data_IF_530695969103
#
_entry.id   IF_530695969103
#
_cell.length_a   1.000
_cell.length_b   1.000
_cell.length_c   1.000
_cell.angle_alpha   90.00
_cell.angle_beta   90.00
_cell.angle_gamma   90.00
#
_symmetry.space_group_name_H-M   'P 1'
#
loop_
_entity.id
_entity.type
_entity.pdbx_description
1 polymer ?
#
# COMPACT_ATOMS: atom_id res chain seq x y z
N UNK A 1 26.66 1.83 -25.15
CA UNK A 1 25.03 1.93 -24.26
C UNK A 1 24.83 0.56 -23.96
N UNK A 2 23.76 0.33 -22.76
CA UNK A 2 23.58 -0.67 -21.91
C UNK A 2 21.82 -0.60 -23.31
N UNK A 3 21.78 -1.47 -24.11
CA UNK A 3 20.36 -1.81 -24.34
C UNK A 3 19.31 -2.27 -23.37
N UNK A 4 18.69 -1.31 -22.86
CA UNK A 4 17.70 -2.04 -22.07
C UNK A 4 16.26 -2.71 -22.43
N UNK A 5 16.05 -2.41 -23.77
CA UNK A 5 15.10 -3.52 -24.29
C UNK A 5 15.26 -4.62 -24.84
N UNK A 6 16.77 -4.97 -25.12
CA UNK A 6 16.84 -6.54 -25.20
C UNK A 6 16.85 -7.53 -24.33
N UNK A 7 17.22 -6.78 -22.64
CA UNK A 7 17.43 -7.34 -21.40
C UNK A 7 15.81 -7.84 -21.28
N UNK A 8 14.72 -6.85 -21.71
CA UNK A 8 13.43 -7.05 -21.33
C UNK A 8 12.95 -7.86 -22.35
N UNK A 9 13.63 -8.09 -23.42
CA UNK A 9 13.18 -9.27 -24.87
C UNK A 9 11.66 -8.19 -25.14
N UNK A 10 11.90 -6.80 -24.86
CA UNK A 10 10.65 -6.25 -25.99
C UNK A 10 11.29 -5.46 -26.80
N UNK A 11 10.50 -4.30 -27.87
CA UNK A 11 10.73 -3.76 -29.12
C UNK A 11 10.79 -2.60 -28.05
N UNK A 12 11.96 -1.45 -29.04
CA UNK A 12 12.12 -0.11 -28.31
C UNK A 12 10.65 0.80 -28.77
N UNK A 13 9.99 0.33 -29.63
CA UNK A 13 8.55 1.27 -29.77
C UNK A 13 7.47 0.35 -28.69
N UNK A 14 7.71 -0.28 -27.60
CA UNK A 14 6.97 -1.00 -26.89
C UNK A 14 6.14 -0.13 -25.96
N UNK A 15 4.71 0.23 -25.93
CA UNK A 15 3.95 0.69 -25.04
C UNK A 15 4.69 0.90 -23.44
N UNK A 16 4.38 1.79 -22.56
CA UNK A 16 4.78 2.00 -21.34
C UNK A 16 3.71 0.21 -20.66
N UNK A 17 2.64 -0.03 -20.93
CA UNK A 17 2.18 -1.15 -20.59
C UNK A 17 2.44 -2.95 -20.85
N UNK A 18 3.55 -2.58 -22.00
CA UNK A 18 3.98 -3.62 -22.41
C UNK A 18 5.15 -3.94 -21.70
N UNK A 19 6.20 -2.61 -21.38
CA UNK A 19 7.15 -2.39 -20.36
C UNK A 19 7.00 -2.74 -19.21
N UNK A 20 5.81 -1.85 -18.60
CA UNK A 20 5.21 -2.64 -17.24
C UNK A 20 4.66 -4.56 -16.88
N UNK A 21 4.42 -5.51 -17.96
CA UNK A 21 4.08 -6.42 -17.76
C UNK A 21 5.73 -7.05 -18.18
N UNK A 22 6.58 -7.05 -19.07
CA UNK A 22 7.65 -7.43 -19.08
C UNK A 22 8.89 -7.17 -17.79
N UNK A 23 8.57 -6.46 -17.34
CA UNK A 23 9.06 -6.22 -15.98
C UNK A 23 8.75 -7.04 -14.89
N UNK A 24 7.51 -7.31 -14.70
CA UNK A 24 6.69 -8.07 -14.04
C UNK A 24 7.39 -9.13 -14.37
N UNK A 25 7.34 -9.86 -15.57
CA UNK A 25 7.55 -11.18 -16.05
C UNK A 25 8.95 -11.53 -16.04
N UNK A 26 9.94 -10.33 -16.13
CA UNK A 26 11.02 -10.65 -15.36
C UNK A 26 11.61 -10.82 -13.81
N UNK A 27 10.71 -10.08 -13.53
CA UNK A 27 11.35 -10.48 -11.59
C UNK A 27 10.70 -11.37 -11.06
N UNK A 28 9.43 -12.01 -11.82
CA UNK A 28 8.35 -13.38 -11.66
C UNK A 28 10.08 -14.53 -11.73
N UNK A 29 10.30 -14.66 -12.94
CA UNK A 29 11.08 -15.67 -13.34
C UNK A 29 12.29 -15.40 -12.88
N UNK A 30 12.57 -14.40 -12.33
CA UNK A 30 14.27 -13.96 -11.86
C UNK A 30 15.51 -14.35 -12.68
N UNK A 31 14.75 -13.66 -14.49
CA UNK A 31 15.75 -13.97 -15.11
C UNK A 31 16.50 -12.77 -15.15
N UNK A 32 16.69 -11.72 -14.92
CA UNK A 32 17.42 -10.55 -14.52
C UNK A 32 17.46 -10.06 -12.98
N UNK A 33 18.79 -9.28 -12.86
CA UNK A 33 19.45 -9.00 -11.37
C UNK A 33 18.30 -7.46 -11.17
N UNK A 34 18.03 -7.40 -9.67
CA UNK A 34 17.51 -6.69 -9.40
C UNK A 34 18.21 -4.76 -9.64
N UNK A 35 19.34 -4.56 -9.58
CA UNK A 35 19.65 -3.70 -10.19
C UNK A 35 19.57 -3.55 -11.76
N UNK A 36 19.36 -4.07 -12.48
CA UNK A 36 19.15 -4.30 -13.64
C UNK A 36 17.47 -3.99 -14.22
N UNK A 37 16.95 -4.67 -13.13
CA UNK A 37 15.45 -4.16 -13.08
C UNK A 37 15.24 -2.84 -12.81
N UNK A 38 15.65 -2.20 -11.85
CA UNK A 38 16.06 -0.81 -11.39
C UNK A 38 16.28 0.08 -12.48
N UNK A 39 17.12 -0.08 -13.34
CA UNK A 39 18.02 0.31 -14.35
C UNK A 39 16.79 0.83 -15.10
N UNK A 40 16.02 -0.59 -15.85
CA UNK A 40 14.75 -0.45 -16.94
C UNK A 40 13.82 0.39 -16.44
N UNK A 41 13.49 0.22 -15.25
CA UNK A 41 12.47 0.73 -14.22
C UNK A 41 12.31 2.38 -14.44
N UNK A 42 13.57 2.90 -13.80
CA UNK A 42 14.16 4.47 -13.94
C UNK A 42 14.31 5.14 -15.32
N UNK A 43 14.49 4.21 -16.56
CA UNK A 43 15.21 5.11 -17.62
C UNK A 43 14.02 4.47 -18.76
N UNK A 44 13.18 3.42 -18.54
CA UNK A 44 11.91 3.30 -19.39
C UNK A 44 10.83 3.73 -18.83
N UNK A 45 10.07 4.01 -18.07
CA UNK A 45 9.28 3.72 -17.28
C UNK A 45 8.76 5.48 -17.49
N UNK A 46 9.97 6.44 -17.33
CA UNK A 46 9.63 7.97 -17.47
C UNK A 46 9.83 8.27 -19.02
N UNK A 47 9.02 8.98 -19.24
CA UNK A 47 8.84 9.49 -20.71
C UNK A 47 9.85 10.70 -21.18
N UNK A 48 10.33 11.41 -19.99
CA UNK A 48 11.61 12.17 -20.75
C UNK A 48 12.54 11.33 -20.52
N UNK A 49 13.09 10.38 -19.71
CA UNK A 49 14.32 9.88 -19.78
C UNK A 49 14.35 8.56 -20.64
N UNK A 50 13.47 8.01 -21.45
CA UNK A 50 13.23 7.58 -22.19
C UNK A 50 13.61 7.81 -23.41
N UNK A 51 13.13 9.19 -23.61
CA UNK A 51 13.13 9.50 -25.20
C UNK A 51 14.86 10.28 -25.45
N UNK A 52 15.26 10.45 -23.90
CA UNK A 52 17.32 10.94 -24.14
C UNK A 52 17.16 9.59 -23.80
N UNK A 53 17.20 8.24 -23.58
CA UNK A 53 17.86 7.35 -23.61
C UNK A 53 17.76 7.06 -25.04
N UNK A 54 16.48 6.62 -25.72
CA UNK A 54 16.40 6.76 -27.11
C UNK A 54 16.91 7.62 -28.10
N UNK A 55 17.12 8.56 -27.85
CA UNK A 55 18.02 9.31 -28.78
C UNK A 55 19.38 9.15 -28.40
N UNK A 56 19.79 8.44 -27.43
CA UNK A 56 21.30 8.01 -27.33
C UNK A 56 21.85 6.38 -28.39
N UNK A 57 20.56 5.73 -27.72
CA UNK A 57 20.35 4.35 -28.28
C UNK A 57 20.66 4.41 -29.72
N UNK A 58 19.80 4.98 -30.56
CA UNK A 58 19.40 5.09 -32.00
C UNK A 58 20.80 5.90 -32.42
N UNK A 59 21.60 6.91 -32.20
CA UNK A 59 23.14 7.43 -32.46
C UNK A 59 23.69 6.20 -31.97
N UNK A 60 23.85 5.37 -31.14
CA UNK A 60 25.18 4.56 -31.26
C UNK A 60 24.56 3.44 -32.06
N UNK A 61 23.55 2.94 -32.23
CA UNK A 61 22.99 1.94 -32.94
C UNK A 61 21.77 2.01 -33.90
N UNK A 62 21.99 2.79 -34.97
CA UNK A 62 21.54 2.96 -35.78
C UNK A 62 20.54 1.88 -36.34
N UNK A 63 21.43 0.70 -36.51
CA UNK A 63 21.50 -0.64 -37.45
C UNK A 63 19.45 -0.96 -36.38
N UNK A 64 19.75 -0.41 -34.86
CA UNK A 64 18.39 -1.07 -34.50
C UNK A 64 16.91 -0.48 -35.42
N UNK A 65 17.20 0.88 -35.34
CA UNK A 65 16.34 1.88 -36.09
C UNK A 65 15.52 1.11 -37.04
N UNK A 66 16.47 0.43 -38.27
CA UNK A 66 16.49 0.13 -39.38
C UNK A 66 15.33 -1.66 -38.99
N UNK A 67 15.89 -2.49 -38.13
CA UNK A 67 15.32 -3.40 -38.08
C UNK A 67 13.92 -3.58 -37.35
N UNK A 68 13.71 -1.92 -36.84
CA UNK A 68 12.65 -1.54 -36.16
C UNK A 68 11.72 -1.57 -37.92
N UNK A 69 11.72 -0.48 -38.53
CA UNK A 69 11.31 -0.13 -39.67
C UNK A 69 11.11 -1.82 -40.66
N UNK A 70 11.53 -2.72 -40.65
CA UNK A 70 12.11 -3.80 -41.56
C UNK A 70 10.91 -4.80 -41.06
N UNK A 71 10.37 -4.88 -39.69
CA UNK A 71 9.30 -5.78 -39.46
C UNK A 71 7.60 -5.39 -39.37
N UNK A 72 7.80 -4.30 -40.45
CA UNK A 72 6.56 -3.63 -40.79
C UNK A 72 5.33 -3.85 -41.58
N UNK A 73 5.62 -5.10 -42.22
CA UNK A 73 4.65 -5.28 -43.47
C UNK A 73 4.21 -6.94 -43.67
N UNK A 74 3.39 -7.94 -44.22
CA UNK A 74 3.32 -9.17 -43.73
C UNK A 74 2.35 -10.39 -44.32
N UNK A 75 1.89 -11.62 -44.07
CA UNK A 75 1.00 -11.49 -44.67
C UNK A 75 -0.29 -12.23 -43.45
N UNK A 76 -1.12 -11.43 -43.15
CA UNK A 76 -2.39 -12.03 -42.73
C UNK A 76 -3.03 -12.91 -43.12
N UNK A 77 -4.16 -13.93 -42.33
CA UNK A 77 -5.55 -13.28 -41.96
C UNK A 77 -6.41 -12.81 -40.83
N UNK A 78 -7.15 -11.86 -41.69
CA UNK A 78 -8.33 -10.79 -41.19
C UNK A 78 -8.87 -11.11 -39.98
N UNK A 79 -8.71 -10.16 -39.35
CA UNK A 79 -10.07 -9.42 -39.02
C UNK A 79 -9.86 -7.64 -39.30
N UNK A 80 -10.33 -7.00 -39.67
CA UNK A 80 -9.98 -6.34 -40.26
C UNK A 80 -10.60 -4.62 -39.22
N UNK A 81 -9.76 -3.79 -38.70
CA UNK A 81 -9.80 -2.74 -38.83
C UNK A 81 -8.81 -1.63 -39.31
N UNK A 82 -9.07 -1.22 -40.30
CA UNK A 82 -7.81 -0.22 -41.27
C UNK A 82 -7.74 0.87 -40.39
N UNK A 83 -6.61 1.33 -40.08
CA UNK A 83 -5.93 2.78 -39.91
C UNK A 83 -5.77 2.86 -41.37
N UNK A 84 -5.98 4.36 -41.75
CA UNK A 84 -5.98 5.29 -42.78
C UNK A 84 -5.62 6.39 -41.98
N UNK A 85 -4.32 7.24 -42.04
CA UNK A 85 -3.89 8.78 -42.41
C UNK A 85 -4.35 9.53 -43.97
N UNK A 86 -4.04 10.82 -43.58
CA UNK A 86 -4.80 11.49 -43.27
C UNK A 86 -5.95 12.15 -44.00
N UNK A 87 -6.97 11.86 -43.99
CA UNK A 87 -8.21 12.62 -45.05
C UNK A 87 -8.92 13.93 -44.68
N UNK A 88 -9.15 14.95 -45.30
CA UNK A 88 -9.50 16.06 -45.43
C UNK A 88 -11.37 15.71 -44.94
N UNK A 89 -11.82 16.88 -44.27
CA UNK A 89 -12.77 16.45 -43.31
C UNK A 89 -14.29 16.35 -44.20
N UNK A 90 -14.96 15.41 -43.18
CA UNK A 90 -16.59 14.92 -44.04
C UNK A 90 -17.08 15.98 -42.74
N UNK A 91 -18.34 16.10 -43.37
CA UNK A 91 -19.14 17.12 -41.86
C UNK A 91 -20.09 16.26 -41.56
N UNK A 92 -20.36 16.01 -40.14
CA UNK A 92 -21.43 15.18 -39.59
C UNK A 92 -20.83 15.26 -37.84
N UNK A 93 -21.61 16.68 -37.26
CA UNK A 93 -21.86 16.34 -36.19
C UNK A 93 -21.05 15.72 -34.89
N UNK A 94 -19.67 15.90 -34.60
CA UNK A 94 -18.48 15.72 -33.81
C UNK A 94 -18.70 16.66 -32.74
N UNK A 95 -18.34 16.48 -31.83
CA UNK A 95 -17.94 17.19 -30.56
C UNK A 95 -16.48 17.24 -30.70
N UNK A 96 -16.03 18.84 -30.72
CA UNK A 96 -14.96 19.72 -30.80
C UNK A 96 -13.25 19.10 -30.77
N UNK A 97 -14.04 17.56 -29.56
CA UNK A 97 -12.77 17.16 -29.62
C UNK A 97 -12.18 15.90 -30.76
N UNK A 98 -13.10 15.59 -31.13
CA UNK A 98 -13.44 14.68 -32.40
C UNK A 98 -13.09 15.79 -33.73
N UNK A 99 -13.66 16.93 -33.50
CA UNK A 99 -13.26 17.57 -35.03
C UNK A 99 -11.66 18.10 -34.91
N UNK A 100 -10.99 17.84 -33.47
CA UNK A 100 -9.40 18.20 -33.31
C UNK A 100 -8.84 17.05 -33.72
N UNK A 101 -9.07 15.88 -33.38
CA UNK A 101 -8.80 14.54 -33.12
C UNK A 101 -8.13 14.12 -32.36
N UNK A 102 -8.58 15.00 -30.37
CA UNK A 102 -7.56 15.50 -29.56
C UNK A 102 -8.33 14.56 -28.24
N UNK A 103 -7.97 14.24 -27.17
CA UNK A 103 -8.38 13.62 -26.48
C UNK A 103 -9.31 15.04 -25.35
N UNK A 104 -10.03 14.28 -24.65
CA UNK A 104 -10.25 15.32 -23.97
C UNK A 104 -10.03 15.92 -22.58
N UNK A 105 -9.04 14.90 -22.37
CA UNK A 105 -7.99 15.12 -20.99
C UNK A 105 -6.33 15.78 -21.74
N UNK A 106 -6.36 15.80 -22.78
CA UNK A 106 -5.08 16.37 -23.51
C UNK A 106 -4.38 17.73 -22.88
N UNK A 107 -3.37 17.60 -22.29
CA UNK A 107 -3.04 19.25 -22.61
C UNK A 107 -3.27 20.39 -23.22
N UNK A 108 -3.49 21.36 -23.09
CA UNK A 108 -3.38 22.87 -23.60
C UNK A 108 -2.45 23.03 -24.73
N UNK A 109 -1.40 22.30 -24.63
CA UNK A 109 -0.13 22.54 -25.78
C UNK A 109 -0.99 21.38 -26.61
N UNK A 110 -1.08 20.53 -26.66
CA UNK A 110 -1.74 19.60 -27.55
C UNK A 110 -2.80 19.98 -28.60
N UNK A 111 -3.60 20.54 -27.78
CA UNK A 111 -4.90 21.28 -28.26
C UNK A 111 -4.58 22.48 -28.98
N UNK A 112 -3.59 23.51 -28.91
CA UNK A 112 -2.97 24.72 -29.36
C UNK A 112 -2.20 24.10 -30.50
N UNK A 113 -1.57 22.90 -30.59
CA UNK A 113 -1.07 22.28 -31.53
C UNK A 113 -2.01 21.56 -32.86
N UNK A 114 -3.18 20.89 -32.15
CA UNK A 114 -4.26 20.50 -33.10
C UNK A 114 -5.34 21.74 -33.98
N UNK A 115 -5.41 22.53 -33.33
CA UNK A 115 -6.07 23.81 -33.85
C UNK A 115 -5.13 24.73 -34.98
N UNK A 116 -3.81 24.83 -34.68
CA UNK A 116 -2.78 25.11 -35.70
C UNK A 116 -2.94 24.11 -36.95
N UNK A 117 -2.96 23.08 -36.77
CA UNK A 117 -2.95 21.91 -37.97
C UNK A 117 -4.17 21.91 -38.47
N UNK A 118 -5.20 22.43 -37.97
CA UNK A 118 -6.43 22.14 -38.46
C UNK A 118 -6.99 23.20 -39.38
N UNK A 119 -6.04 24.65 -38.60
CA UNK A 119 -6.25 25.91 -39.55
C UNK A 119 -4.98 25.78 -40.54
N UNK A 120 -4.32 24.97 -40.48
CA UNK A 120 -3.16 24.73 -41.77
C UNK A 120 -3.88 24.19 -43.03
N UNK A 121 -4.40 23.11 -42.34
CA UNK A 121 -5.57 21.79 -43.37
C UNK A 121 -6.67 22.66 -43.91
N UNK A 122 -7.17 24.20 -43.39
CA UNK A 122 -8.32 24.39 -44.07
C UNK A 122 -9.24 24.27 -43.54
N UNK A 123 -9.70 23.85 -41.92
CA UNK A 123 -10.82 23.84 -41.73
C UNK A 123 -11.91 25.12 -41.42
N UNK A 124 -13.07 25.06 -41.25
CA UNK A 124 -13.92 26.04 -41.04
C UNK A 124 -13.41 26.59 -40.27
N UNK A 125 -13.55 28.65 -40.61
CA UNK A 125 -13.08 29.35 -39.35
C UNK A 125 -13.50 29.66 -38.26
N UNK A 126 -14.66 29.30 -38.20
CA UNK A 126 -15.73 29.63 -37.20
C UNK A 126 -15.71 28.11 -35.78
N UNK A 127 -15.76 27.11 -36.88
CA UNK A 127 -15.52 25.70 -35.92
C UNK A 127 -13.89 26.21 -35.18
N UNK A 128 -13.18 26.49 -35.79
CA UNK A 128 -11.57 26.87 -35.18
C UNK A 128 -12.24 27.91 -33.97
N UNK A 129 -12.46 29.19 -34.35
CA UNK A 129 -13.50 30.06 -33.13
C UNK A 129 -13.78 29.12 -31.90
N UNK A 130 -15.12 28.24 -32.48
CA UNK A 130 -15.12 27.73 -30.78
C UNK A 130 -14.37 27.10 -30.22
N UNK A 131 -13.03 26.45 -31.34
CA UNK A 131 -12.58 25.10 -30.55
C UNK A 131 -11.67 26.05 -30.00
N UNK A 132 -11.37 27.41 -29.99
CA UNK A 132 -10.33 28.54 -29.43
C UNK A 132 -10.56 28.87 -28.12
N UNK A 133 -12.30 29.01 -28.52
CA UNK A 133 -12.74 29.64 -27.07
C UNK A 133 -13.32 28.25 -26.30
N UNK A 134 -13.76 27.50 -26.70
CA UNK A 134 -14.37 26.20 -25.64
C UNK A 134 -13.14 25.88 -25.03
N UNK A 135 -12.20 25.26 -25.82
CA UNK A 135 -11.36 24.23 -25.68
C UNK A 135 -9.94 25.12 -24.77
N UNK A 136 -9.52 26.54 -25.46
CA UNK A 136 -8.10 26.58 -24.85
C UNK A 136 -8.42 27.57 -22.92
N UNK A 137 -9.26 27.13 -22.46
CA UNK A 137 -9.20 28.05 -21.37
C UNK A 137 -10.11 27.00 -20.20
N UNK A 138 -9.40 26.74 -19.32
CA UNK A 138 -9.70 25.90 -18.52
C UNK A 138 -11.63 26.00 -17.33
N UNK A 139 -11.44 26.89 -17.13
CA UNK A 139 -13.51 27.13 -17.06
C UNK A 139 -14.49 26.67 -18.08
N UNK A 140 -13.91 27.22 -19.26
CA UNK A 140 -14.53 27.14 -20.79
C UNK A 140 -14.64 25.80 -20.83
N UNK A 141 -13.63 25.01 -21.09
CA UNK A 141 -13.40 23.42 -20.92
C UNK A 141 -13.95 22.75 -20.46
N UNK A 142 -14.29 22.85 -18.64
CA UNK A 142 -14.64 22.30 -17.82
C UNK A 142 -16.44 22.40 -17.73
N UNK A 143 -16.86 23.63 -18.39
CA UNK A 143 -18.17 23.50 -18.61
C UNK A 143 -18.32 22.88 -20.29
N UNK A 144 -17.96 23.02 -21.07
CA UNK A 144 -17.48 22.72 -22.58
C UNK A 144 -17.99 20.59 -21.96
N UNK A 145 -16.83 20.40 -21.53
CA UNK A 145 -16.86 18.88 -20.82
C UNK A 145 -18.19 18.58 -20.56
N UNK A 146 -18.80 19.35 -19.02
CA UNK A 146 -20.19 18.77 -19.16
C UNK A 146 -21.18 18.72 -19.88
N UNK A 147 -20.98 19.83 -20.79
CA UNK A 147 -22.52 19.99 -21.79
C UNK A 147 -21.93 18.43 -22.44
N UNK A 148 -20.94 17.85 -22.79
CA UNK A 148 -20.84 16.83 -23.60
C UNK A 148 -20.71 15.31 -22.82
N UNK A 149 -20.65 15.15 -21.26
CA UNK A 149 -21.21 14.16 -20.62
C UNK A 149 -19.79 13.46 -19.59
N UNK A 150 -18.81 14.14 -20.09
CA UNK A 150 -17.47 14.01 -20.05
C UNK A 150 -16.86 13.96 -18.12
N UNK A 151 -17.16 13.07 -17.33
CA UNK A 151 -17.00 13.02 -16.11
C UNK A 151 -15.75 12.91 -15.96
N UNK A 152 -15.47 13.80 -15.04
CA UNK A 152 -13.78 13.87 -14.54
C UNK A 152 -13.38 12.60 -13.52
N UNK A 153 -12.39 12.42 -13.90
CA UNK A 153 -11.94 10.75 -13.70
C UNK A 153 -11.28 11.37 -11.56
N UNK A 154 -11.54 12.23 -11.44
CA UNK A 154 -10.20 12.84 -10.38
C UNK A 154 -11.08 12.57 -9.15
N UNK A 155 -12.29 12.29 -8.95
CA UNK A 155 -12.78 11.84 -7.99
C UNK A 155 -12.76 10.42 -7.76
N UNK A 156 -12.14 9.57 -8.70
CA UNK A 156 -11.91 8.09 -7.72
C UNK A 156 -10.55 8.04 -7.08
N UNK A 157 -9.63 8.43 -7.41
CA UNK A 157 -8.16 8.63 -6.79
C UNK A 157 -8.21 9.05 -5.42
N UNK A 158 -9.18 10.21 -4.88
CA UNK A 158 -8.82 10.42 -3.85
C UNK A 158 -9.81 9.66 -2.76
N UNK A 159 -10.70 8.77 -3.61
CA UNK A 159 -11.33 7.94 -2.19
C UNK A 159 -10.23 6.76 -2.30
N UNK A 160 -9.45 5.81 -3.19
CA UNK A 160 -8.45 5.30 -3.01
C UNK A 160 -7.09 5.72 -2.06
N UNK A 161 -7.09 6.61 -2.30
CA UNK A 161 -6.03 6.99 -1.47
C UNK A 161 -6.20 7.39 0.16
N UNK A 162 -7.52 7.52 0.66
CA UNK A 162 -8.06 7.94 1.73
C UNK A 162 -8.13 6.61 2.51
N UNK A 163 -8.63 5.28 1.73
CA UNK A 163 -8.69 3.96 2.14
C UNK A 163 -7.61 3.37 2.52
N UNK A 164 -6.60 3.45 1.88
CA UNK A 164 -5.22 3.21 2.02
C UNK A 164 -4.07 3.84 3.04
N UNK A 165 -4.88 4.84 3.26
CA UNK A 165 -4.31 5.88 4.46
C UNK A 165 -4.63 5.21 5.46
N UNK A 166 -5.77 5.32 6.35
CA UNK A 166 -6.99 4.20 7.09
C UNK A 166 -6.38 3.38 7.34
N UNK A 167 -5.83 2.08 6.68
CA UNK A 167 -5.35 0.76 6.48
C UNK A 167 -4.25 0.60 7.02
N UNK A 168 -3.44 2.04 7.03
CA UNK A 168 -1.93 2.30 7.22
C UNK A 168 -2.03 2.34 9.21
N UNK A 169 -2.70 3.59 9.11
CA UNK A 169 -2.61 3.81 10.93
C UNK A 169 -3.83 3.20 11.41
N UNK A 170 -4.29 2.27 11.05
CA UNK A 170 -4.98 0.84 12.01
C UNK A 170 -3.91 0.20 12.38
N UNK A 171 -3.44 0.01 11.08
CA UNK A 171 -1.87 -1.49 11.48
C UNK A 171 -0.91 -0.61 12.20
N UNK A 172 -0.63 0.73 11.97
CA UNK A 172 0.36 1.27 13.07
C UNK A 172 0.00 1.52 14.52
N UNK A 173 -1.31 1.93 14.77
CA UNK A 173 -2.16 2.11 15.81
C UNK A 173 -1.79 0.52 16.85
N UNK A 174 -2.38 -0.38 16.33
CA UNK A 174 -2.61 -1.81 16.77
C UNK A 174 -1.03 -2.29 17.19
N UNK A 175 -0.27 -2.11 16.22
CA UNK A 175 1.37 -1.94 16.79
C UNK A 175 2.17 -1.66 17.76
N UNK A 176 1.48 -0.58 17.44
CA UNK A 176 2.08 0.51 18.64
C UNK A 176 1.59 0.08 20.43
N UNK A 177 0.28 -0.20 20.40
CA UNK A 177 -0.49 -0.65 21.91
C UNK A 177 0.16 -2.20 21.72
N UNK A 178 -0.02 -2.94 21.11
CA UNK A 178 1.14 -4.64 21.35
C UNK A 178 2.40 -3.86 21.78
N UNK A 179 2.93 -3.65 21.37
CA UNK A 179 4.37 -3.27 21.54
C UNK A 179 4.52 -2.32 23.48
N UNK A 180 3.74 -1.60 23.71
CA UNK A 180 3.63 -0.94 24.54
C UNK A 180 3.07 -2.08 25.48
N UNK A 181 2.25 -3.17 25.30
CA UNK A 181 1.61 -3.79 26.37
C UNK A 181 2.97 -4.93 26.98
N UNK A 182 3.45 -5.70 25.60
CA UNK A 182 4.23 -6.40 25.98
C UNK A 182 6.05 -5.60 26.50
N UNK A 183 5.83 -4.58 26.95
CA UNK A 183 6.40 -3.83 27.39
C UNK A 183 6.55 -3.78 28.95
N UNK A 184 5.54 -3.98 29.23
CA UNK A 184 4.92 -3.81 30.38
C UNK A 184 5.05 -4.97 31.03
N UNK A 185 4.54 -5.78 30.21
CA UNK A 185 4.54 -7.41 31.07
C UNK A 185 5.67 -7.88 31.29
N UNK A 186 6.68 -7.21 30.32
CA UNK A 186 8.11 -7.80 30.82
C UNK A 186 8.62 -7.32 31.99
N UNK A 187 8.33 -5.87 32.39
CA UNK A 187 8.81 -5.13 33.29
C UNK A 187 7.88 -5.93 34.66
N UNK A 188 6.62 -6.25 34.70
CA UNK A 188 6.15 -6.80 35.97
C UNK A 188 6.68 -8.04 35.60
N UNK A 189 6.70 -9.31 34.96
CA UNK A 189 7.13 -10.32 35.11
C UNK A 189 8.49 -10.05 35.31
N UNK A 190 9.47 -9.09 35.41
CA UNK A 190 10.42 -9.63 36.13
C UNK A 190 10.65 -8.92 37.26
N UNK A 191 9.76 -8.49 38.23
CA UNK A 191 9.36 -7.61 39.74
C UNK A 191 8.84 -9.17 40.14
N UNK A 192 7.95 -10.02 39.36
CA UNK A 192 7.40 -11.09 39.74
C UNK A 192 8.01 -12.09 40.09
N UNK A 193 9.82 -12.59 39.35
CA UNK A 193 10.26 -13.25 38.92
C UNK A 193 11.52 -12.86 40.49
N UNK A 194 11.80 -12.09 41.34
CA UNK A 194 12.13 -11.45 42.43
C UNK A 194 11.49 -11.99 43.80
N UNK A 195 10.12 -12.53 43.52
CA UNK A 195 9.34 -12.73 44.62
C UNK A 195 9.84 -14.67 44.55
N UNK A 196 10.46 -15.38 43.71
CA UNK A 196 10.76 -16.75 43.82
C UNK A 196 12.34 -16.65 44.41
N UNK A 197 12.66 -17.55 45.10
CA UNK A 197 13.96 -18.09 45.18
C UNK A 197 14.99 -18.28 44.11
N UNK A 198 14.84 -18.29 42.91
CA UNK A 198 15.81 -17.84 41.90
C UNK A 198 14.99 -17.67 40.70
N UNK A 199 15.18 -16.19 40.30
CA UNK A 199 14.47 -15.29 39.92
C UNK A 199 15.45 -15.67 38.22
N UNK A 200 16.32 -16.16 37.91
CA UNK A 200 16.70 -15.77 36.93
C UNK A 200 16.20 -17.52 36.15
N UNK A 201 16.02 -18.33 36.88
CA UNK A 201 15.24 -19.78 36.34
C UNK A 201 13.89 -19.96 36.46
N UNK A 202 12.64 -18.52 36.36
CA UNK A 202 11.64 -18.38 36.41
C UNK A 202 11.04 -18.34 35.16
N UNK A 203 10.32 -19.26 34.91
CA UNK A 203 9.34 -19.31 33.25
C UNK A 203 8.32 -18.75 33.53
N UNK A 204 7.62 -17.86 32.61
CA UNK A 204 6.11 -17.34 32.48
C UNK A 204 5.30 -17.68 30.61
N UNK A 205 4.03 -18.15 31.30
CA UNK A 205 3.64 -18.69 30.05
C UNK A 205 2.02 -17.36 30.38
N UNK A 206 1.52 -17.89 28.99
CA UNK A 206 0.01 -16.86 28.65
C UNK A 206 -0.09 -15.42 29.97
N UNK A 207 0.68 -14.97 29.59
CA UNK A 207 0.61 -13.56 30.28
C UNK A 207 -0.34 -12.58 29.35
N UNK A 208 -1.27 -12.36 30.54
CA UNK A 208 -2.01 -11.02 30.29
C UNK A 208 -2.62 -9.93 31.38
N UNK A 209 -2.62 -8.65 31.16
CA UNK A 209 -3.04 -7.84 31.89
C UNK A 209 -4.62 -7.28 31.95
N UNK A 210 -5.23 -7.90 33.20
CA UNK A 210 -6.14 -7.89 33.62
C UNK A 210 -6.63 -6.27 34.37
N UNK A 211 -7.87 -5.61 33.87
CA UNK A 211 -7.71 -4.00 34.37
C UNK A 211 -9.24 -4.38 35.24
N UNK A 212 -9.25 -4.34 36.50
CA UNK A 212 -10.15 -3.87 37.11
C UNK A 212 -10.78 -2.90 37.89
N UNK A 213 -11.93 -2.29 37.56
CA UNK A 213 -12.75 -1.66 37.94
C UNK A 213 -11.98 -0.23 37.72
N UNK A 214 -11.29 0.17 36.31
CA UNK A 214 -10.56 1.58 36.06
C UNK A 214 -9.42 1.67 37.36
N UNK A 215 -9.11 0.79 38.26
CA UNK A 215 -7.96 1.44 39.12
C UNK A 215 -6.75 0.22 39.48
N UNK A 216 -7.34 -1.53 39.18
CA UNK A 216 -6.36 -2.23 39.54
C UNK A 216 -5.75 -2.97 38.25
N UNK A 217 -4.52 -3.31 38.45
CA UNK A 217 -3.87 -3.88 36.70
C UNK A 217 -3.40 -5.33 36.85
N UNK A 218 -3.80 -6.44 36.98
CA UNK A 218 -3.25 -7.49 37.50
C UNK A 218 -2.25 -7.84 36.26
N UNK A 219 -1.15 -8.92 36.53
CA UNK A 219 -1.00 -9.74 35.83
C UNK A 219 -1.24 -11.06 35.95
N UNK A 220 -1.74 -11.74 35.04
CA UNK A 220 -2.37 -13.39 34.99
C UNK A 220 -1.32 -13.99 34.24
N UNK A 221 -1.23 -15.10 34.42
CA UNK A 221 -0.55 -16.60 33.73
C UNK A 221 -0.69 -17.54 34.23
N UNK A 222 1.07 -18.05 33.86
CA UNK A 222 1.36 -19.41 34.59
C UNK A 222 3.01 -19.41 34.54
N UNK A 223 3.30 -19.29 35.85
CA UNK A 223 4.83 -19.71 36.25
C UNK A 223 4.91 -21.35 36.39
N UNK A 224 6.24 -21.41 36.05
CA UNK A 224 7.17 -22.55 36.37
C UNK A 224 8.45 -21.88 36.77
N UNK A 225 9.02 -22.27 38.20
CA UNK A 225 9.94 -21.53 39.35
C UNK A 225 10.76 -23.33 39.41
N UNK A 226 11.65 -23.19 40.07
CA UNK A 226 12.74 -24.13 41.00
C UNK A 226 12.32 -23.89 42.27
N UNK A 227 12.07 -25.11 42.88
CA UNK A 227 12.32 -25.79 44.14
C UNK A 227 13.30 -25.44 44.87
N UNK A 228 13.34 -25.32 45.92
CA UNK A 228 14.56 -25.33 47.31
C UNK A 228 16.12 -26.35 47.08
N UNK A 229 15.42 -27.24 46.01
CA UNK A 229 16.21 -28.60 45.74
C UNK A 229 16.52 -28.64 43.84
N UNK A 230 16.47 -27.26 43.48
CA UNK A 230 16.70 -26.63 41.69
C UNK A 230 15.95 -27.40 40.90
N UNK A 231 14.81 -28.07 40.93
CA UNK A 231 13.62 -28.74 40.17
C UNK A 231 12.53 -27.68 40.27
N UNK A 232 12.46 -27.95 38.81
CA UNK A 232 10.61 -27.31 38.42
C UNK A 232 9.77 -27.98 38.58
N UNK A 233 8.55 -27.46 39.59
CA UNK A 233 7.32 -27.96 40.00
C UNK A 233 6.33 -28.00 39.15
N UNK A 234 6.71 -27.75 37.74
CA UNK A 234 5.44 -27.50 36.73
C UNK A 234 4.63 -26.18 36.70
N UNK A 235 4.46 -26.07 35.47
CA UNK A 235 3.30 -24.67 35.42
C UNK A 235 2.13 -24.51 36.51
N UNK A 236 2.27 -23.12 37.76
CA UNK A 236 0.98 -22.81 38.29
C UNK A 236 0.75 -21.74 37.57
N UNK A 237 -0.89 -21.78 37.71
CA UNK A 237 -1.32 -20.19 37.74
C UNK A 237 -0.81 -19.30 38.77
N UNK A 238 -1.07 -17.95 38.01
CA UNK A 238 -0.59 -16.96 39.11
C UNK A 238 -1.32 -15.62 38.66
N UNK A 239 -1.88 -14.93 39.77
CA UNK A 239 -1.94 -13.58 39.57
C UNK A 239 -0.97 -11.90 40.29
N UNK A 240 -0.87 -11.43 39.82
CA UNK A 240 0.15 -10.65 40.36
C UNK A 240 -0.12 -8.89 40.03
N UNK A 241 -0.21 -8.54 41.53
CA UNK A 241 -0.97 -7.24 41.74
C UNK A 241 -0.03 -6.12 41.47
N UNK A 242 -0.27 -5.32 40.54
CA UNK A 242 0.92 -4.22 40.39
C UNK A 242 0.74 -3.17 41.29
N UNK A 243 -0.40 -2.83 42.24
CA UNK A 243 -0.70 -1.74 42.97
C UNK A 243 0.05 -2.20 43.99
N UNK A 244 -0.25 -3.27 44.70
CA UNK A 244 0.26 -3.36 45.81
C UNK A 244 1.56 -4.71 46.05
N UNK A 245 1.89 -4.78 44.94
CA UNK A 245 3.82 -5.93 44.50
C UNK A 245 3.08 -6.67 44.90
N UNK A 246 1.93 -7.70 45.12
CA UNK A 246 1.32 -9.23 45.73
C UNK A 246 1.39 -9.91 44.81
N UNK A 247 1.85 -11.09 45.17
CA UNK A 247 2.00 -12.30 44.13
C UNK A 247 0.82 -13.38 44.99
N UNK A 248 0.18 -13.73 43.89
CA UNK A 248 -1.06 -14.63 44.47
C UNK A 248 -0.54 -16.16 43.75
N UNK A 249 -0.60 -16.88 44.39
CA UNK A 249 -0.27 -18.67 44.09
C UNK A 249 -1.35 -19.12 44.42
N UNK A 250 -1.71 -20.57 43.63
CA UNK A 250 -2.82 -21.51 43.93
C UNK A 250 -2.83 -22.18 45.87
N UNK A 251 -1.72 -21.86 46.37
CA UNK A 251 -1.36 -22.77 47.60
C UNK A 251 -1.70 -21.63 48.72
N UNK A 252 -1.91 -20.37 48.11
CA UNK A 252 -1.93 -19.28 49.24
C UNK A 252 -3.30 -19.13 50.01
N UNK A 253 -3.15 -19.26 51.24
CA UNK A 253 -3.97 -19.63 52.39
C UNK A 253 -4.76 -18.16 52.93
N UNK A 254 -4.13 -17.16 52.00
CA UNK A 254 -4.91 -15.96 52.63
C UNK A 254 -4.99 -14.56 51.69
N UNK A 255 -5.72 -14.11 51.13
CA UNK A 255 -5.50 -13.29 49.88
C UNK A 255 -6.83 -12.19 50.32
N UNK A 256 -6.33 -11.17 50.42
CA UNK A 256 -7.25 -9.52 50.66
C UNK A 256 -7.38 -9.50 49.18
N UNK A 257 -8.89 -9.46 48.94
CA UNK A 257 -8.79 -8.92 47.45
C UNK A 257 -9.76 -7.51 47.59
N UNK A 258 -9.53 -6.65 47.61
CA UNK A 258 -10.08 -5.03 47.70
C UNK A 258 -11.44 -5.02 46.67
N UNK A 259 -12.18 -5.56 47.01
CA UNK A 259 -13.53 -5.10 45.51
C UNK A 259 -14.79 -4.40 46.36
N UNK A 260 -14.87 -3.01 45.88
CA UNK A 260 -15.65 -2.40 46.36
C UNK A 260 -17.39 -2.89 45.84
N UNK A 261 -17.14 -3.39 44.87
CA UNK A 261 -18.94 -4.29 44.14
C UNK A 261 -18.80 -5.47 44.70
N UNK A 262 -18.33 -5.77 45.66
CA UNK A 262 -18.74 -6.85 46.29
C UNK A 262 -19.04 -5.94 47.97
N UNK A 263 -20.45 -5.94 48.33
CA UNK A 263 -20.84 -5.37 49.64
C UNK A 263 -20.70 -6.24 50.84
N UNK A 264 -19.75 -7.66 50.45
CA UNK A 264 -19.29 -8.33 51.42
C UNK A 264 -17.81 -8.27 50.76
N UNK A 265 -16.82 -8.35 51.74
CA UNK A 265 -15.47 -8.94 51.73
C UNK A 265 -15.55 -10.38 51.49
N UNK A 266 -15.97 -10.64 50.37
CA UNK A 266 -15.61 -12.63 50.09
C UNK A 266 -13.78 -12.65 50.53
N UNK A 267 -13.78 -13.16 51.91
CA UNK A 267 -12.35 -13.78 52.27
C UNK A 267 -12.44 -14.92 51.15
N UNK A 268 -11.66 -14.90 49.95
CA UNK A 268 -11.56 -15.85 49.39
C UNK A 268 -10.26 -16.86 50.16
N UNK A 269 -10.83 -17.85 50.79
CA UNK A 269 -9.98 -18.74 51.64
C UNK A 269 -8.98 -19.82 50.84
N UNK A 270 -9.09 -19.29 48.86
CA UNK A 270 -8.44 -20.32 48.18
C UNK A 270 -7.78 -19.30 47.07
N UNK A 271 -6.21 -19.44 46.83
CA UNK A 271 -5.47 -18.86 45.86
C UNK A 271 -5.99 -19.31 44.69
N UNK A 272 -6.58 -20.27 44.38
CA UNK A 272 -7.11 -21.05 43.10
C UNK A 272 -8.48 -19.91 42.43
N UNK A 273 -9.35 -20.33 43.65
CA UNK A 273 -10.96 -19.39 43.15
C UNK A 273 -10.36 -17.96 42.93
N UNK A 274 -9.69 -16.94 44.23
CA UNK A 274 -8.92 -15.93 43.54
C UNK A 274 -8.36 -15.90 42.02
N UNK A 275 -7.47 -16.54 41.33
CA UNK A 275 -6.77 -16.52 40.50
C UNK A 275 -7.95 -16.93 39.49
N UNK A 276 -8.80 -17.51 39.86
CA UNK A 276 -10.00 -17.69 38.63
C UNK A 276 -10.97 -16.61 38.30
N UNK A 277 -11.33 -15.57 39.37
CA UNK A 277 -12.48 -14.84 39.44
C UNK A 277 -11.26 -13.91 38.91
N UNK A 278 -10.13 -12.76 38.92
CA UNK A 278 -9.14 -12.37 38.46
C UNK A 278 -8.93 -12.47 37.20
N UNK A 279 -8.44 -13.56 36.85
CA UNK A 279 -7.88 -13.87 35.53
C UNK A 279 -8.85 -14.20 34.42
N UNK A 280 -10.58 -14.28 34.79
CA UNK A 280 -11.01 -14.42 33.80
C UNK A 280 -12.43 -13.35 33.37
N UNK A 281 -12.08 -12.22 33.67
CA UNK A 281 -12.53 -10.59 33.32
C UNK A 281 -11.63 -10.48 31.57
#
# INVERSE_FOLDING_TARGET
MINLYQLLGIAPNATPDQIRKALTTAAQQQSLPLDTLQKCQTWLLDTSKRKQYNARLFAEHPEILENMMAQANPPAPAETEKTEPPTKPSQASGNLYELLGVKPNAPDALIRDAIKQAAENGMDTDLLAQARFHLLHKERRTKYNHKIGIKSQKKLYWGIGTVLAIMVCIGTWKYINHYAENEKIKAISKEVSFQFKDPQSVQFENLKLVWIENQWLYLCGFVNAKNGFGAYTGLSPFAYDTTIKSLILPDSSYINIPSKKVENLKIINNGEEAIKIICQQ
#
